data_IF_335665599162
#
_entry.id   IF_335665599162
#
_cell.length_a   1.000
_cell.length_b   1.000
_cell.length_c   1.000
_cell.angle_alpha   90.00
_cell.angle_beta   90.00
_cell.angle_gamma   90.00
#
_symmetry.space_group_name_H-M   'P 1'
#
loop_
_entity.id
_entity.type
_entity.pdbx_description
1 polymer ?
#
# COMPACT_ATOMS: atom_id res chain seq x y z
N UNK A 1 11.35 -5.68 9.89
CA UNK A 1 9.80 -5.98 9.68
C UNK A 1 9.56 -7.08 8.93
N UNK A 2 9.16 -7.97 9.20
CA UNK A 2 8.85 -9.01 8.16
C UNK A 2 7.15 -9.63 8.13
N UNK A 3 6.48 -7.96 8.37
CA UNK A 3 5.25 -8.17 8.60
C UNK A 3 4.81 -8.09 7.16
N UNK A 4 3.85 -9.91 7.16
CA UNK A 4 3.23 -10.07 5.67
C UNK A 4 2.24 -9.33 5.82
N UNK A 5 1.62 -9.01 4.58
CA UNK A 5 0.45 -7.93 4.04
C UNK A 5 -1.09 -9.17 4.66
N UNK A 6 -0.78 -10.64 4.83
CA UNK A 6 -1.76 -10.74 5.45
C UNK A 6 -2.22 -10.71 6.69
N UNK A 7 -1.27 -9.79 7.34
CA UNK A 7 -1.98 -9.27 8.62
C UNK A 7 -2.70 -7.99 8.89
N UNK A 8 -2.21 -7.37 7.47
CA UNK A 8 -2.54 -6.01 7.57
C UNK A 8 -4.41 -5.83 7.73
N UNK A 9 -5.23 -6.69 7.38
CA UNK A 9 -6.40 -6.96 8.07
C UNK A 9 -6.65 -6.93 9.45
N UNK A 10 -5.51 -7.86 10.10
CA UNK A 10 -5.57 -7.99 11.47
C UNK A 10 -4.78 -7.08 12.52
N UNK A 11 -4.15 -5.72 11.38
CA UNK A 11 -3.50 -4.93 12.18
C UNK A 11 -4.44 -4.06 12.99
N UNK A 12 -4.28 -2.89 13.85
CA UNK A 12 -4.93 -2.27 14.67
C UNK A 12 -5.00 -1.33 13.91
N UNK A 13 -6.01 0.01 13.92
CA UNK A 13 -6.12 1.10 13.16
C UNK A 13 -5.02 1.73 13.29
N UNK A 14 -4.59 1.73 14.49
CA UNK A 14 -3.29 2.90 14.92
C UNK A 14 -2.24 2.63 14.36
N UNK A 15 -1.97 0.92 14.02
CA UNK A 15 -0.75 0.53 13.26
C UNK A 15 -0.70 1.05 12.16
N UNK A 16 -2.15 0.46 11.25
CA UNK A 16 -2.42 0.57 9.66
C UNK A 16 -2.51 2.37 9.43
N UNK A 17 -2.68 3.50 10.56
CA UNK A 17 -2.54 4.60 10.43
C UNK A 17 -1.17 5.20 10.23
N UNK A 18 -0.13 4.48 10.97
CA UNK A 18 1.17 4.99 11.18
C UNK A 18 1.91 4.59 9.90
N UNK A 19 1.98 3.09 9.69
CA UNK A 19 2.48 2.70 8.59
C UNK A 19 1.96 3.19 7.30
N UNK A 20 0.45 3.79 6.73
CA UNK A 20 0.30 4.44 5.78
C UNK A 20 0.55 5.82 5.73
N UNK A 21 0.55 6.54 7.21
CA UNK A 21 1.47 7.86 7.15
C UNK A 21 3.09 7.87 6.93
N UNK A 22 3.60 6.84 7.22
CA UNK A 22 4.97 6.33 6.98
C UNK A 22 5.24 6.87 5.34
N UNK A 23 4.59 5.86 4.80
CA UNK A 23 4.48 5.54 3.34
C UNK A 23 3.98 6.73 2.80
N UNK A 24 2.29 7.33 3.12
CA UNK A 24 2.36 8.77 2.19
C UNK A 24 3.50 9.51 2.38
N UNK A 25 3.91 9.82 3.62
CA UNK A 25 5.08 11.25 3.59
C UNK A 25 6.78 10.32 2.73
N UNK A 26 6.50 9.64 2.43
CA UNK A 26 7.56 8.70 1.65
C UNK A 26 7.44 8.61 0.50
N UNK A 27 6.08 8.64 0.21
CA UNK A 27 5.89 8.64 -1.54
C UNK A 27 4.80 9.48 -2.13
N UNK A 28 4.92 10.53 -0.91
CA UNK A 28 4.06 11.89 -1.85
C UNK A 28 5.21 12.85 -2.26
N UNK A 29 6.42 12.72 -2.31
CA UNK A 29 7.05 13.04 -3.62
C UNK A 29 7.47 12.66 -4.68
N UNK A 30 6.51 11.40 -4.79
CA UNK A 30 6.83 10.64 -5.94
C UNK A 30 5.53 10.87 -6.95
N UNK A 31 4.21 10.74 -5.80
CA UNK A 31 3.05 11.32 -6.45
C UNK A 31 2.40 11.77 -5.65
N UNK A 32 1.67 13.34 -6.00
CA UNK A 32 0.67 13.39 -5.38
C UNK A 32 -0.61 12.80 -4.34
N UNK A 33 -0.81 11.89 -5.54
CA UNK A 33 -1.80 10.68 -5.20
C UNK A 33 -1.75 9.83 -4.33
N UNK A 34 -0.13 9.30 -3.81
CA UNK A 34 0.49 8.68 -2.87
C UNK A 34 0.04 8.86 -1.19
N UNK A 35 -1.13 9.33 -0.91
CA UNK A 35 -1.55 9.60 0.48
C UNK A 35 -1.54 8.23 1.10
N UNK A 36 -1.47 8.55 2.80
CA UNK A 36 -2.17 7.67 3.67
C UNK A 36 -3.43 7.08 3.25
N UNK A 37 -4.69 7.49 3.05
CA UNK A 37 -5.71 6.87 2.59
C UNK A 37 -5.11 5.92 1.45
N UNK A 38 -4.74 6.58 0.29
CA UNK A 38 -4.43 5.90 -0.83
C UNK A 38 -4.07 4.29 -0.01
N UNK A 39 -3.02 4.27 0.83
CA UNK A 39 -2.05 3.52 0.72
C UNK A 39 -3.19 2.44 2.15
N UNK A 40 -3.82 2.98 2.81
CA UNK A 40 -4.83 2.17 3.71
C UNK A 40 -5.42 1.12 2.87
N UNK A 41 -6.48 1.73 1.64
CA UNK A 41 -7.43 1.06 0.47
C UNK A 41 -6.33 0.39 -0.19
N UNK A 42 -5.49 0.64 -0.53
CA UNK A 42 -4.85 -0.66 -1.53
C UNK A 42 -3.86 -1.95 -1.04
N UNK A 43 -3.67 -1.64 0.03
CA UNK A 43 -3.33 -2.55 1.56
C UNK A 43 -4.59 -3.69 1.88
N UNK A 44 -5.30 -2.75 2.12
CA UNK A 44 -6.92 -3.44 2.23
C UNK A 44 -7.11 -4.39 1.14
N UNK A 45 -6.78 -3.92 0.13
CA UNK A 45 -7.62 -4.77 -1.34
C UNK A 45 -6.71 -6.14 -1.13
N UNK A 46 -5.06 -5.45 -1.25
CA UNK A 46 -4.02 -6.80 -1.37
C UNK A 46 -3.86 -7.74 -0.68
N UNK A 47 -4.41 -7.44 0.82
CA UNK A 47 -4.34 -8.75 1.80
C UNK A 47 -5.70 -9.32 1.77
N UNK A 48 -6.87 -8.86 1.17
CA UNK A 48 -8.00 -9.44 0.74
C UNK A 48 -7.97 -10.05 -0.44
N UNK A 49 -7.20 -10.34 -1.21
CA UNK A 49 -6.88 -11.26 -2.57
C UNK A 49 -6.79 -12.57 -1.79
N UNK A 50 -6.99 -13.80 -1.86
CA UNK A 50 -7.33 -15.13 -1.84
C UNK A 50 -5.95 -15.59 -1.23
N UNK A 51 -4.91 -15.16 -1.12
CA UNK A 51 -3.52 -16.11 -0.60
C UNK A 51 -2.44 -14.63 -0.24
N UNK A 52 -2.30 -13.81 0.66
CA UNK A 52 -1.58 -12.97 0.70
C UNK A 52 0.00 -13.14 1.80
N UNK A 53 -0.46 -14.83 2.03
CA UNK A 53 0.05 -15.57 3.03
C UNK A 53 1.88 -15.59 2.51
N UNK A 54 2.51 -15.04 1.97
CA UNK A 54 4.13 -14.83 1.75
C UNK A 54 4.30 -13.48 0.91
N UNK A 55 3.28 -12.38 1.06
CA UNK A 55 3.67 -11.03 0.20
C UNK A 55 3.88 -10.47 1.53
N UNK A 56 5.43 -9.33 1.56
CA UNK A 56 5.79 -8.43 2.13
C UNK A 56 4.68 -7.31 2.63
N UNK A 57 4.92 -6.58 3.62
CA UNK A 57 4.33 -5.34 3.38
C UNK A 57 4.75 -4.31 2.62
N UNK A 58 5.91 -4.42 2.71
CA UNK A 58 6.97 -3.44 1.65
C UNK A 58 6.23 -3.60 0.10
N UNK A 59 6.83 -5.33 -0.30
CA UNK A 59 6.40 -5.61 -1.91
C UNK A 59 4.65 -5.45 -2.29
N UNK A 60 3.69 -5.52 -1.56
CA UNK A 60 2.48 -4.78 -0.96
C UNK A 60 2.43 -3.13 -1.75
N UNK A 61 3.11 -2.62 -0.81
CA UNK A 61 3.30 -1.42 -0.97
C UNK A 61 3.84 -0.47 -2.20
N UNK A 62 5.26 -1.63 -2.84
CA UNK A 62 5.55 -1.57 -4.18
C UNK A 62 4.56 -1.65 -5.27
N UNK A 63 4.00 -2.49 -5.12
CA UNK A 63 2.48 -2.83 -6.04
C UNK A 63 1.28 -1.87 -5.70
N UNK A 64 1.16 -1.07 -4.73
CA UNK A 64 0.49 0.09 -5.00
C UNK A 64 0.93 1.29 -5.42
N UNK A 65 1.97 1.68 -5.48
CA UNK A 65 3.14 2.47 -6.22
C UNK A 65 2.94 2.13 -7.59
N UNK A 66 3.37 1.01 -7.82
CA UNK A 66 3.17 0.69 -9.36
C UNK A 66 1.80 0.86 -10.24
N UNK A 67 0.81 0.57 -9.05
CA UNK A 67 -0.71 0.73 -9.74
C UNK A 67 -1.26 2.12 -9.91
N UNK A 68 -0.56 2.82 -9.02
CA UNK A 68 -0.55 4.45 -8.68
C UNK A 68 0.24 5.37 -10.00
N UNK A 69 1.47 4.09 -10.61
CA UNK A 69 2.31 4.93 -11.30
C UNK A 69 1.64 4.45 -12.70
N UNK A 70 1.24 3.88 -13.04
CA UNK A 70 0.46 3.25 -14.29
C UNK A 70 -0.74 3.89 -15.05
N UNK A 71 -0.61 4.28 -16.07
CA UNK A 71 0.22 5.32 -17.30
C UNK A 71 -0.25 6.93 -16.96
N UNK A 72 1.20 7.39 -16.43
CA UNK A 72 0.52 8.98 -17.25
C UNK A 72 1.59 8.20 -18.29
N UNK A 73 0.46 8.75 -19.39
CA UNK A 73 0.48 8.47 -20.52
C UNK A 73 0.88 6.56 -21.63
N UNK A 74 -0.35 6.55 -21.73
CA UNK A 74 -0.74 5.68 -23.17
C UNK A 74 -1.99 6.43 -23.23
N UNK A 75 -2.38 6.76 -24.35
CA UNK A 75 -3.71 7.36 -24.74
C UNK A 75 -4.81 6.36 -24.95
N UNK A 76 -6.08 7.13 -25.03
CA UNK A 76 -6.69 8.19 -25.88
C UNK A 76 -7.62 9.61 -25.20
#
# INVERSE_FOLDING_TARGET
MDDKVGRWPRATTEEKVDFATRMGKAFSALSPGLDRNYFIKCLEETANIGNPGDIKLEEAVKMCVAVNAGPSEAGE
#
